data_IF_596997471356
#
_entry.id   IF_596997471356
#
_cell.length_a   1.000
_cell.length_b   1.000
_cell.length_c   1.000
_cell.angle_alpha   90.00
_cell.angle_beta   90.00
_cell.angle_gamma   90.00
#
_symmetry.space_group_name_H-M   'P 1'
#
loop_
_entity.id
_entity.type
_entity.pdbx_description
1 polymer ?
#
# COMPACT_ATOMS: atom_id res chain seq x y z
N UNK A 1 23.17 4.76 -24.89
CA UNK A 1 21.32 4.85 -24.09
C UNK A 1 20.61 3.80 -24.85
N UNK A 2 19.89 2.85 -24.19
CA UNK A 2 19.08 2.10 -25.13
C UNK A 2 17.88 2.66 -25.69
N UNK A 3 17.33 2.41 -26.52
CA UNK A 3 15.86 2.91 -27.25
C UNK A 3 14.77 3.09 -25.86
N UNK A 4 14.62 1.51 -25.35
CA UNK A 4 13.35 2.45 -24.14
C UNK A 4 13.96 2.89 -23.00
N UNK A 5 15.41 3.20 -22.86
CA UNK A 5 16.15 4.49 -22.11
C UNK A 5 15.63 6.03 -22.46
N UNK A 6 15.58 5.92 -23.74
CA UNK A 6 15.62 6.55 -24.56
C UNK A 6 13.83 7.17 -24.89
N UNK A 7 12.93 6.21 -24.72
CA UNK A 7 11.74 6.83 -24.96
C UNK A 7 11.12 6.87 -23.19
N UNK A 8 11.61 6.65 -22.31
CA UNK A 8 11.05 6.64 -21.33
C UNK A 8 11.52 8.01 -20.45
N UNK A 9 12.95 8.26 -20.97
CA UNK A 9 13.66 9.68 -20.75
C UNK A 9 12.54 11.02 -21.18
N UNK A 10 12.48 10.92 -22.59
CA UNK A 10 11.35 11.95 -23.50
C UNK A 10 10.18 11.86 -22.73
N UNK A 11 9.61 10.66 -22.54
CA UNK A 11 8.26 10.39 -21.43
C UNK A 11 8.36 11.07 -20.66
N UNK A 12 9.38 11.44 -20.09
CA UNK A 12 9.62 12.29 -18.53
C UNK A 12 9.36 13.29 -18.22
N UNK A 13 10.50 13.87 -19.61
CA UNK A 13 10.58 15.18 -19.96
C UNK A 13 9.49 15.86 -20.33
N UNK A 14 8.23 14.94 -20.95
CA UNK A 14 7.28 15.63 -21.36
C UNK A 14 6.45 15.96 -20.38
N UNK A 15 6.24 14.65 -19.46
CA UNK A 15 5.13 15.13 -18.35
C UNK A 15 5.68 15.99 -17.29
N UNK A 16 6.83 16.54 -17.48
CA UNK A 16 7.29 17.26 -16.64
C UNK A 16 7.01 18.85 -17.23
N UNK A 17 6.93 19.18 -18.10
CA UNK A 17 6.14 20.12 -18.92
C UNK A 17 4.83 19.77 -18.96
N UNK A 18 4.23 19.26 -18.67
CA UNK A 18 2.36 19.03 -19.22
C UNK A 18 2.13 19.27 -17.41
N UNK A 19 1.16 20.25 -17.44
CA UNK A 19 0.40 20.66 -16.75
C UNK A 19 -0.56 19.61 -15.59
N UNK A 20 -1.40 18.55 -16.83
CA UNK A 20 -2.31 17.37 -16.68
C UNK A 20 -1.55 16.03 -16.75
N UNK A 21 -0.29 16.47 -17.01
CA UNK A 21 -0.07 14.94 -16.83
C UNK A 21 -0.04 14.28 -18.10
N UNK A 22 -0.60 14.81 -19.04
CA UNK A 22 -1.29 14.25 -20.24
C UNK A 22 0.12 13.89 -21.26
N UNK A 23 0.44 13.43 -22.28
CA UNK A 23 1.62 12.71 -23.04
C UNK A 23 0.76 11.92 -23.95
N UNK A 24 1.12 12.33 -25.20
CA UNK A 24 0.60 11.42 -26.66
C UNK A 24 2.06 10.50 -26.67
N UNK A 25 1.81 9.07 -27.18
CA UNK A 25 2.69 8.35 -27.68
C UNK A 25 2.91 8.72 -28.68
N UNK A 26 2.62 9.72 -29.72
CA UNK A 26 3.16 9.95 -30.64
C UNK A 26 4.41 11.17 -30.64
N UNK A 27 4.02 11.93 -29.73
CA UNK A 27 5.13 13.08 -29.06
C UNK A 27 6.55 12.58 -28.46
N UNK A 28 5.88 11.40 -27.42
CA UNK A 28 7.20 10.35 -27.00
C UNK A 28 7.98 10.07 -28.25
N UNK A 29 7.21 9.33 -29.10
CA UNK A 29 8.23 8.85 -30.36
C UNK A 29 9.16 9.70 -31.36
N UNK A 30 8.35 11.47 -31.45
CA UNK A 30 8.93 12.27 -32.03
C UNK A 30 9.97 12.40 -31.21
N UNK A 31 10.28 13.14 -29.95
CA UNK A 31 10.94 13.37 -28.44
C UNK A 31 12.41 12.59 -28.58
N UNK A 32 12.23 11.12 -28.58
CA UNK A 32 12.75 9.77 -28.72
C UNK A 32 13.80 9.32 -29.76
N UNK A 33 13.12 9.61 -30.90
CA UNK A 33 13.88 9.76 -31.79
C UNK A 33 13.30 8.38 -32.53
N UNK A 34 12.20 7.61 -32.21
CA UNK A 34 11.73 5.82 -32.52
C UNK A 34 10.49 6.25 -33.48
N UNK A 35 10.57 4.94 -33.72
CA UNK A 35 8.93 4.73 -34.03
C UNK A 35 7.94 3.98 -33.37
N UNK A 36 6.78 4.10 -33.45
CA UNK A 36 5.35 3.68 -32.44
C UNK A 36 5.97 2.28 -32.60
N UNK A 37 5.83 1.53 -33.30
CA UNK A 37 6.13 0.35 -33.54
C UNK A 37 6.90 -0.42 -32.62
N UNK A 38 8.05 0.43 -32.26
CA UNK A 38 8.85 0.02 -31.24
C UNK A 38 8.66 -0.11 -29.92
N UNK A 39 8.08 1.60 -30.04
CA UNK A 39 7.13 2.12 -28.46
C UNK A 39 6.22 0.90 -27.52
N UNK A 40 5.31 0.23 -29.03
CA UNK A 40 4.46 -0.53 -28.17
C UNK A 40 5.20 -2.10 -28.16
N UNK A 41 5.97 -2.40 -28.89
CA UNK A 41 6.75 -3.67 -28.71
C UNK A 41 7.09 -3.27 -27.24
N UNK A 42 7.70 -2.10 -27.18
CA UNK A 42 8.74 -2.11 -25.63
C UNK A 42 7.65 -1.92 -24.39
N UNK A 43 6.42 -1.80 -24.41
CA UNK A 43 5.57 -0.95 -23.61
C UNK A 43 4.09 -1.27 -23.16
N UNK A 44 4.10 -2.22 -24.56
CA UNK A 44 2.37 -2.34 -24.99
C UNK A 44 1.68 -1.26 -25.44
N UNK A 45 1.57 -0.43 -24.64
CA UNK A 45 0.41 0.57 -24.99
C UNK A 45 0.45 1.62 -24.09
N UNK A 46 -0.29 3.26 -24.32
CA UNK A 46 0.24 4.36 -23.67
C UNK A 46 0.39 3.86 -21.53
N UNK A 47 -0.71 3.11 -21.24
CA UNK A 47 -0.84 2.93 -20.11
C UNK A 47 0.48 2.27 -19.52
N UNK A 48 0.61 1.31 -19.98
CA UNK A 48 2.28 0.53 -20.09
C UNK A 48 3.39 1.37 -20.05
N UNK A 49 3.46 2.61 -21.12
CA UNK A 49 4.64 3.64 -20.76
C UNK A 49 4.73 4.08 -19.46
N UNK A 50 3.26 4.44 -19.40
CA UNK A 50 3.31 5.69 -18.27
C UNK A 50 3.57 4.95 -16.77
N UNK A 51 3.30 3.61 -16.69
CA UNK A 51 3.58 2.85 -15.41
C UNK A 51 5.05 2.47 -15.39
N UNK A 52 5.49 2.01 -16.92
CA UNK A 52 7.10 2.53 -17.01
C UNK A 52 8.24 3.34 -16.58
N UNK A 53 7.27 4.92 -16.71
CA UNK A 53 7.77 6.07 -16.38
C UNK A 53 7.47 6.38 -14.70
N UNK A 54 6.43 6.02 -14.31
CA UNK A 54 6.27 5.80 -12.64
C UNK A 54 7.27 5.03 -12.13
N UNK A 55 7.77 3.63 -12.62
CA UNK A 55 8.19 2.31 -12.01
C UNK A 55 9.65 3.21 -11.69
N UNK A 56 9.87 3.91 -13.00
CA UNK A 56 11.38 4.36 -12.91
C UNK A 56 11.72 5.83 -12.32
N UNK A 57 10.67 6.44 -11.98
CA UNK A 57 10.30 7.83 -11.18
C UNK A 57 10.67 7.89 -10.11
N UNK A 58 9.76 6.06 -8.87
CA UNK A 58 9.78 5.68 -7.76
C UNK A 58 11.23 4.95 -7.51
N UNK A 59 11.88 4.28 -8.68
CA UNK A 59 13.15 3.55 -7.62
C UNK A 59 13.96 4.45 -6.99
N UNK A 60 14.64 5.76 -7.02
CA UNK A 60 15.10 6.06 -6.05
C UNK A 60 14.63 6.53 -4.86
N UNK A 61 12.78 6.53 -4.87
CA UNK A 61 12.22 6.04 -3.11
C UNK A 61 12.14 5.05 -2.71
N UNK A 62 12.37 3.75 -3.65
CA UNK A 62 12.09 2.92 -3.04
C UNK A 62 13.55 2.26 -2.75
N UNK A 63 14.41 2.64 -3.18
CA UNK A 63 16.24 3.06 -3.15
C UNK A 63 16.23 2.95 -1.65
N UNK A 64 16.20 4.12 -1.34
CA UNK A 64 15.50 4.96 0.38
C UNK A 64 14.76 4.41 1.10
N UNK A 65 13.73 3.42 1.13
CA UNK A 65 12.76 2.72 1.76
C UNK A 65 13.73 1.05 1.92
N UNK A 66 14.29 0.67 1.29
CA UNK A 66 14.97 -0.22 1.02
C UNK A 66 16.29 -0.48 1.77
N UNK A 67 16.90 0.91 1.78
CA UNK A 67 18.14 1.00 2.91
C UNK A 67 17.47 1.28 4.28
N UNK A 68 16.32 1.46 4.50
CA UNK A 68 15.78 1.86 6.60
C UNK A 68 15.98 0.39 6.85
N UNK A 69 17.30 0.63 7.93
CA UNK A 69 17.58 -0.33 8.75
C UNK A 69 16.14 -0.31 9.55
N UNK A 70 15.60 -1.56 9.89
CA UNK A 70 14.66 -1.87 10.74
C UNK A 70 14.74 -1.06 12.25
N UNK A 71 14.47 -0.24 13.05
CA UNK A 71 14.93 -0.03 14.50
C UNK A 71 14.07 -1.26 15.29
N UNK A 72 14.62 -0.72 16.75
CA UNK A 72 13.91 -1.82 17.83
C UNK A 72 12.19 -1.41 18.26
N UNK A 73 11.81 -0.42 17.68
CA UNK A 73 10.63 0.43 17.93
C UNK A 73 9.94 0.43 16.48
N UNK A 74 8.87 -0.59 15.96
CA UNK A 74 8.49 -0.84 14.81
C UNK A 74 7.54 0.37 14.56
N UNK A 75 6.90 0.73 15.75
CA UNK A 75 5.92 2.28 15.57
C UNK A 75 6.54 3.29 15.07
N UNK A 76 7.66 3.33 15.49
CA UNK A 76 8.32 4.84 15.19
C UNK A 76 8.93 4.74 13.77
N UNK A 77 8.88 3.23 13.16
CA UNK A 77 9.59 3.01 12.15
C UNK A 77 8.17 3.26 10.99
N UNK A 78 6.99 2.89 11.28
CA UNK A 78 5.78 3.14 10.67
C UNK A 78 5.73 4.86 10.47
N UNK A 79 6.04 5.55 11.45
CA UNK A 79 5.81 7.35 11.36
C UNK A 79 6.85 7.72 10.78
N UNK A 80 8.48 6.92 10.50
CA UNK A 80 9.24 8.07 9.91
C UNK A 80 8.83 7.43 8.18
N UNK A 81 8.38 6.35 7.74
CA UNK A 81 7.85 5.80 6.98
C UNK A 81 6.52 6.26 6.14
N UNK A 82 5.74 6.56 7.13
CA UNK A 82 4.92 8.19 6.35
C UNK A 82 5.38 8.91 6.35
N UNK A 83 5.74 9.41 7.14
CA UNK A 83 6.71 10.91 6.68
C UNK A 83 7.40 10.79 5.09
N UNK A 84 8.55 10.21 5.15
CA UNK A 84 9.20 10.15 4.10
C UNK A 84 8.42 9.96 3.00
N UNK A 85 7.15 9.22 2.89
CA UNK A 85 6.38 8.96 1.57
C UNK A 85 5.93 10.48 1.60
N UNK A 86 5.39 11.05 2.44
CA UNK A 86 4.68 12.77 2.36
C UNK A 86 5.79 13.66 1.47
N UNK A 87 6.94 12.96 2.04
CA UNK A 87 8.27 14.17 1.54
C UNK A 87 8.47 14.18 0.17
N UNK A 88 8.10 12.64 -0.34
CA UNK A 88 8.60 12.08 -1.32
C UNK A 88 7.60 12.98 -2.08
N UNK A 89 6.28 12.61 -2.19
CA UNK A 89 5.21 13.39 -2.88
C UNK A 89 5.06 14.45 -3.15
N UNK A 90 5.56 15.33 -2.17
CA UNK A 90 5.56 17.01 -2.52
C UNK A 90 7.26 17.16 -2.75
N UNK A 91 8.13 16.40 -2.90
CA UNK A 91 9.40 16.52 -3.73
C UNK A 91 9.13 16.39 -5.30
N UNK A 92 8.25 15.76 -5.47
CA UNK A 92 7.97 14.97 -7.06
C UNK A 92 6.36 14.83 -7.04
N UNK A 93 5.58 16.07 -7.13
CA UNK A 93 4.39 16.02 -7.55
C UNK A 93 3.93 15.62 -9.21
N UNK A 94 4.58 15.86 -9.63
CA UNK A 94 4.23 15.27 -10.98
C UNK A 94 3.87 13.76 -11.42
N UNK A 95 5.03 13.18 -10.87
CA UNK A 95 5.58 11.87 -10.62
C UNK A 95 4.44 10.92 -9.57
N UNK A 96 4.04 11.62 -9.04
CA UNK A 96 3.07 11.64 -7.55
C UNK A 96 1.65 11.37 -7.94
N UNK A 97 1.25 12.02 -9.33
CA UNK A 97 0.15 11.97 -9.51
C UNK A 97 -0.18 11.50 -10.40
N UNK A 98 1.02 11.25 -11.06
CA UNK A 98 0.83 9.91 -12.73
C UNK A 98 1.01 8.77 -11.97
N UNK A 99 1.45 8.57 -10.63
CA UNK A 99 0.96 6.95 -10.07
C UNK A 99 -0.08 6.79 -9.51
N UNK A 100 -1.06 7.66 -9.29
CA UNK A 100 -2.17 7.07 -8.85
C UNK A 100 -3.27 8.36 -9.90
N UNK A 101 -3.07 7.87 -11.09
CA UNK A 101 -4.17 8.42 -12.35
C UNK A 101 -4.49 7.09 -12.58
N UNK A 102 -5.89 8.16 -13.04
CA UNK A 102 -6.92 6.45 -13.16
C UNK A 102 -6.67 6.02 -15.03
N UNK A 103 -5.90 6.75 -15.44
CA UNK A 103 -5.07 6.59 -16.90
C UNK A 103 -4.28 4.92 -16.15
N UNK A 104 -4.02 4.94 -15.43
CA UNK A 104 -3.25 3.26 -14.87
C UNK A 104 -4.26 2.37 -14.89
N UNK A 105 -4.30 1.32 -15.54
CA UNK A 105 -5.06 0.06 -16.04
C UNK A 105 -4.50 -0.91 -14.95
N UNK A 106 -3.16 -0.76 -14.59
CA UNK A 106 -2.67 -1.67 -13.60
C UNK A 106 -1.83 -0.92 -12.22
N UNK A 107 -1.82 -1.45 -10.97
CA UNK A 107 -0.81 -0.85 -10.31
C UNK A 107 0.56 -0.69 -11.06
N UNK A 108 1.50 0.20 -10.72
CA UNK A 108 2.71 0.51 -10.79
C UNK A 108 3.26 -0.78 -9.81
N UNK A 109 5.00 -1.35 -10.70
CA UNK A 109 5.49 -2.23 -9.41
C UNK A 109 6.37 -1.79 -8.67
N UNK A 110 6.26 -0.15 -8.78
CA UNK A 110 6.92 0.52 -7.21
C UNK A 110 5.67 0.74 -6.16
N UNK A 111 4.25 0.86 -6.36
CA UNK A 111 3.21 0.64 -5.80
C UNK A 111 3.16 -0.22 -4.67
N UNK A 112 2.97 -1.54 -5.60
CA UNK A 112 3.19 -2.87 -5.04
C UNK A 112 4.38 -3.32 -3.90
N UNK A 113 5.62 -2.71 -4.20
CA UNK A 113 6.81 -3.02 -2.99
C UNK A 113 6.65 -1.89 -1.94
N UNK A 114 5.75 -0.69 -2.33
CA UNK A 114 5.37 0.40 -1.33
C UNK A 114 4.74 -0.18 -0.35
N UNK A 115 3.65 -1.35 -0.86
CA UNK A 115 2.85 -1.84 -0.02
C UNK A 115 3.74 -2.74 0.97
N UNK A 116 4.75 -3.66 0.14
CA UNK A 116 4.80 -5.05 0.84
C UNK A 116 6.10 -4.11 1.65
N UNK A 117 7.26 -3.38 1.72
CA UNK A 117 7.69 -2.94 2.56
C UNK A 117 6.61 -2.32 3.70
N UNK A 118 5.73 -1.49 4.00
CA UNK A 118 4.57 -1.30 4.67
C UNK A 118 4.27 -2.61 5.65
N UNK A 119 4.06 -3.55 4.63
CA UNK A 119 3.42 -4.76 5.38
C UNK A 119 4.14 -5.36 6.42
N UNK A 120 5.95 -5.73 5.79
CA UNK A 120 6.55 -5.99 7.04
C UNK A 120 6.70 -5.51 8.21
N UNK A 121 6.84 -4.10 7.80
CA UNK A 121 6.68 -3.09 8.99
C UNK A 121 5.31 -3.40 10.13
N UNK A 122 4.83 -4.15 9.28
CA UNK A 122 2.85 -4.01 10.46
C UNK A 122 3.04 -5.39 11.06
N UNK A 123 4.03 -6.44 10.05
CA UNK A 123 4.52 -7.91 10.49
C UNK A 123 5.19 -8.22 12.12
N UNK A 124 6.09 -6.96 11.88
CA UNK A 124 6.89 -6.68 13.08
C UNK A 124 6.38 -6.19 14.03
N UNK A 125 5.46 -5.20 13.77
CA UNK A 125 4.13 -4.36 14.92
C UNK A 125 3.82 -6.25 15.59
N UNK A 126 3.06 -6.77 14.83
CA UNK A 126 1.86 -7.84 15.23
C UNK A 126 3.11 -9.07 15.62
N UNK A 127 4.51 -9.17 15.22
CA UNK A 127 5.01 -10.10 16.37
C UNK A 127 5.21 -9.81 17.63
N UNK A 128 5.77 -7.95 17.67
CA UNK A 128 5.77 -7.19 18.95
C UNK A 128 4.33 -6.99 19.71
N UNK A 129 3.34 -7.55 19.70
CA UNK A 129 2.36 -7.51 20.14
C UNK A 129 1.38 -6.22 20.14
N UNK A 130 1.63 -5.27 19.09
CA UNK A 130 1.83 -4.03 19.01
C UNK A 130 0.71 -3.66 18.47
N UNK A 131 -0.05 -4.26 17.34
CA UNK A 131 -1.51 -4.51 16.61
C UNK A 131 -2.68 -4.56 17.33
N UNK A 132 -3.93 -3.59 16.95
CA UNK A 132 -5.24 -3.68 17.43
C UNK A 132 -5.65 -4.22 16.00
N UNK A 133 -5.79 -4.26 15.49
CA UNK A 133 -6.38 -4.60 13.56
C UNK A 133 -5.41 -5.90 12.69
N UNK A 134 -5.42 -6.98 12.08
CA UNK A 134 -4.49 -7.70 11.42
C UNK A 134 -3.53 -6.65 10.49
N UNK A 135 -2.05 -7.00 10.67
CA UNK A 135 -1.32 -6.45 9.65
C UNK A 135 -2.05 -6.06 8.55
N UNK A 136 -2.20 -6.64 7.04
CA UNK A 136 -3.41 -6.61 6.18
C UNK A 136 -4.24 -5.54 6.01
N UNK A 137 -5.28 -5.19 7.29
CA UNK A 137 -6.09 -4.01 7.40
C UNK A 137 -5.16 -2.83 7.97
N UNK A 138 -4.37 -3.12 8.71
CA UNK A 138 -3.37 -1.87 9.31
C UNK A 138 -2.86 -1.41 8.00
N UNK A 139 -2.50 -2.32 6.84
CA UNK A 139 -1.56 -1.93 5.58
C UNK A 139 -2.34 -0.86 5.12
N UNK A 140 -4.02 -1.44 4.59
CA UNK A 140 -4.66 -0.85 4.15
C UNK A 140 -5.22 0.49 4.20
N UNK A 141 -5.54 0.58 5.84
CA UNK A 141 -5.94 2.13 6.60
C UNK A 141 -4.67 3.04 6.38
N UNK A 142 -3.15 2.54 6.71
CA UNK A 142 -2.29 2.99 6.64
C UNK A 142 -1.84 4.01 5.23
N UNK A 143 -2.02 2.87 4.49
CA UNK A 143 -1.67 3.17 2.98
C UNK A 143 -2.74 4.48 2.31
N UNK A 144 -4.05 3.80 2.40
CA UNK A 144 -5.23 4.54 1.95
C UNK A 144 -4.94 5.82 2.33
N UNK A 145 -4.70 6.20 4.00
CA UNK A 145 -4.80 7.85 4.57
C UNK A 145 -3.49 8.24 3.88
N UNK A 146 -2.46 8.10 4.15
CA UNK A 146 -1.39 8.29 3.26
C UNK A 146 -1.52 9.09 2.22
N UNK A 147 -1.83 8.20 1.39
CA UNK A 147 -2.21 7.91 -0.45
C UNK A 147 -3.01 9.35 -0.14
N UNK A 148 -3.98 9.30 0.66
CA UNK A 148 -5.27 10.69 0.47
C UNK A 148 -5.21 11.91 0.98
N UNK A 149 -4.17 12.05 2.24
CA UNK A 149 -3.47 12.99 2.26
C UNK A 149 -2.60 13.65 1.20
N UNK A 150 -1.51 12.46 0.99
CA UNK A 150 -0.39 13.38 -0.20
C UNK A 150 -1.31 14.07 -1.24
N UNK A 151 -2.54 13.11 -1.90
CA UNK A 151 -2.93 13.43 -3.16
C UNK A 151 -3.72 14.75 -2.57
N UNK A 152 -4.31 15.51 -1.52
CA UNK A 152 -5.40 16.02 -0.72
C UNK A 152 -4.41 17.34 -0.82
N UNK A 153 -3.15 17.25 0.19
CA UNK A 153 -2.44 18.06 0.12
C UNK A 153 -1.86 18.39 -1.34
N UNK A 154 -1.42 17.67 -2.40
CA UNK A 154 -0.82 18.16 -3.29
C UNK A 154 -1.70 18.79 -4.79
N UNK A 155 -3.10 18.23 -4.50
CA UNK A 155 -4.22 18.56 -5.70
C UNK A 155 -5.06 20.45 -5.38
N UNK A 156 -5.43 20.29 -3.72
CA UNK A 156 -5.74 21.48 -3.39
C UNK A 156 -5.21 22.07 -1.96
N UNK A 157 -4.17 22.86 -2.19
CA UNK A 157 -3.29 22.89 -1.07
C UNK A 157 -4.33 23.98 0.02
N UNK A 158 -5.10 25.31 -0.87
CA UNK A 158 -5.81 25.62 -0.15
C UNK A 158 -6.74 25.11 0.46
N UNK A 159 -7.24 23.97 0.25
CA UNK A 159 -7.91 23.09 1.13
C UNK A 159 -7.06 22.71 2.73
N UNK A 160 -6.36 22.76 2.80
CA UNK A 160 -5.40 22.03 3.05
C UNK A 160 -4.09 22.88 4.47
N UNK A 161 -4.41 23.88 4.58
CA UNK A 161 -3.53 25.25 4.60
C UNK A 161 -2.53 24.84 6.10
N UNK A 162 -3.03 23.46 7.17
CA UNK A 162 -2.04 23.57 8.17
C UNK A 162 -0.85 22.24 7.91
N UNK A 163 0.75 22.94 7.96
CA UNK A 163 1.77 22.11 8.05
C UNK A 163 1.42 20.66 8.58
N UNK A 164 0.60 20.95 9.61
CA UNK A 164 0.63 19.78 10.68
C UNK A 164 -0.56 18.51 10.50
N UNK A 165 -1.32 18.78 9.59
CA UNK A 165 -2.51 18.12 8.78
C UNK A 165 -1.95 16.67 8.71
N UNK A 166 -0.74 16.27 8.03
CA UNK A 166 -0.36 14.99 7.41
C UNK A 166 -0.05 14.23 9.07
N UNK A 167 0.81 14.94 10.05
CA UNK A 167 1.11 14.25 11.14
C UNK A 167 0.36 13.99 12.24
N UNK A 168 -1.43 15.15 11.94
CA UNK A 168 -2.57 14.49 12.92
C UNK A 168 -3.15 13.14 12.52
N UNK A 169 -3.28 13.18 10.84
CA UNK A 169 -4.05 12.14 10.26
C UNK A 169 -2.81 10.84 10.78
N UNK A 170 -1.75 10.86 10.44
CA UNK A 170 -0.59 9.58 10.79
C UNK A 170 -1.06 9.68 11.97
N UNK A 171 -1.22 10.31 13.48
CA UNK A 171 -0.97 9.95 14.56
C UNK A 171 -2.56 9.12 14.75
N UNK A 172 -3.35 9.74 14.21
CA UNK A 172 -4.76 9.19 14.48
C UNK A 172 -5.10 7.51 13.95
N UNK A 173 -4.39 7.68 12.43
CA UNK A 173 -4.37 6.30 12.12
C UNK A 173 -3.82 4.92 12.75
N UNK A 174 -2.30 5.31 13.06
CA UNK A 174 -1.69 4.73 13.89
C UNK A 174 -2.16 4.95 15.06
N UNK A 175 -2.76 5.50 16.19
CA UNK A 175 -3.64 4.79 17.28
C UNK A 175 -4.45 4.36 17.19
N UNK A 176 -5.51 4.37 16.17
CA UNK A 176 -6.35 3.30 15.84
C UNK A 176 -6.02 1.83 15.38
N UNK A 177 -4.69 1.56 15.14
CA UNK A 177 -3.93 0.43 14.90
C UNK A 177 -3.38 -0.23 15.15
N UNK A 178 -2.49 0.52 16.53
CA UNK A 178 -1.61 -0.02 17.27
C UNK A 178 -2.08 0.45 18.50
N UNK A 179 -1.43 -0.54 19.51
CA UNK A 179 -1.93 -0.24 21.17
C UNK A 179 -0.52 -0.09 22.07
N UNK A 180 -0.35 0.79 23.11
CA UNK A 180 1.40 0.93 23.67
C UNK A 180 2.15 -0.72 23.84
N UNK A 181 3.14 0.04 24.45
CA UNK A 181 4.14 -1.28 24.84
C UNK A 181 3.63 -2.37 26.09
N UNK A 182 3.03 -1.37 26.67
CA UNK A 182 2.23 -1.87 27.95
C UNK A 182 1.18 -2.18 28.13
N UNK A 183 1.12 -3.62 28.50
CA UNK A 183 0.13 -5.00 28.48
C UNK A 183 -1.42 -4.23 29.48
N UNK A 184 -0.60 -3.55 30.37
CA UNK A 184 -1.61 -2.87 31.01
C UNK A 184 -2.41 -1.61 30.51
N UNK A 185 -2.13 -1.06 29.71
CA UNK A 185 -2.77 -0.06 29.08
C UNK A 185 -3.51 -0.33 27.80
N UNK A 186 -3.59 -1.60 27.48
CA UNK A 186 -3.44 -1.74 25.91
C UNK A 186 -5.02 -1.91 25.88
N UNK A 187 -6.03 -1.22 25.47
CA UNK A 187 -7.05 -0.92 24.95
C UNK A 187 -7.71 -2.66 24.63
N UNK A 188 -8.44 -2.77 25.26
CA UNK A 188 -9.38 -4.17 25.26
C UNK A 188 -10.04 -4.16 23.71
N UNK A 189 -9.73 -5.35 23.34
CA UNK A 189 -9.20 -5.64 21.72
C UNK A 189 -11.12 -5.93 21.68
N UNK A 190 -11.19 -5.78 20.18
CA UNK A 190 -12.69 -5.96 19.69
C UNK A 190 -12.81 -7.25 19.48
N UNK A 191 -13.97 -8.12 19.79
CA UNK A 191 -14.46 -9.36 20.06
C UNK A 191 -14.22 -9.55 18.54
N UNK A 192 -14.52 -9.19 17.85
CA UNK A 192 -14.62 -9.37 16.16
C UNK A 192 -13.23 -9.54 15.52
N UNK A 193 -12.39 -8.93 16.34
CA UNK A 193 -10.67 -8.91 16.05
C UNK A 193 -9.82 -9.79 16.85
N UNK A 194 -10.50 -10.31 17.88
CA UNK A 194 -10.02 -11.09 18.60
C UNK A 194 -8.94 -12.40 18.07
N UNK A 195 -9.65 -13.19 17.58
CA UNK A 195 -9.17 -14.65 17.03
C UNK A 195 -7.99 -14.07 15.95
N UNK A 196 -8.61 -13.48 14.87
CA UNK A 196 -7.93 -12.45 13.65
C UNK A 196 -6.43 -12.31 14.45
N UNK A 197 -6.24 -11.06 15.60
CA UNK A 197 -5.26 -10.61 15.97
C UNK A 197 -4.05 -11.80 16.41
N UNK A 198 -5.03 -12.78 17.43
CA UNK A 198 -3.88 -13.63 18.04
C UNK A 198 -3.72 -14.37 16.88
N UNK A 199 -4.68 -15.07 15.37
CA UNK A 199 -3.79 -15.79 14.60
C UNK A 199 -2.15 -14.72 13.98
N UNK A 200 -2.68 -14.14 13.86
CA UNK A 200 -1.50 -12.62 13.01
C UNK A 200 -0.69 -12.49 13.84
N UNK A 201 -0.82 -12.49 15.20
CA UNK A 201 0.28 -11.71 16.17
C UNK A 201 1.25 -13.75 15.97
N UNK A 202 0.64 -14.70 16.13
CA UNK A 202 0.89 -16.24 16.57
C UNK A 202 2.15 -15.90 14.56
N UNK A 203 1.49 -15.71 13.70
CA UNK A 203 2.10 -16.06 12.39
C UNK A 203 3.20 -15.41 12.17
N UNK A 204 2.97 -14.05 12.22
CA UNK A 204 3.91 -13.20 12.43
C UNK A 204 5.35 -13.36 13.56
N UNK A 205 4.90 -14.43 14.60
CA UNK A 205 5.98 -14.69 15.35
C UNK A 205 6.62 -15.73 14.97
N UNK A 206 6.11 -16.92 14.50
CA UNK A 206 6.55 -18.02 13.71
C UNK A 206 7.06 -17.64 12.69
N UNK A 207 7.03 -16.71 11.76
CA UNK A 207 8.08 -16.29 10.73
C UNK A 207 9.14 -15.72 11.13
N UNK A 208 8.97 -15.02 12.10
CA UNK A 208 10.31 -14.31 12.53
C UNK A 208 11.65 -15.25 13.14
N UNK A 209 10.95 -16.28 13.85
CA UNK A 209 11.50 -17.43 14.83
C UNK A 209 10.99 -18.52 14.72
N UNK A 210 11.45 -19.09 14.12
CA UNK A 210 11.12 -20.31 13.63
C UNK A 210 11.35 -21.23 15.44
N UNK A 211 10.18 -21.90 15.76
CA UNK A 211 10.70 -22.31 17.21
C UNK A 211 10.69 -23.99 17.22
N UNK A 212 12.11 -24.51 17.45
CA UNK A 212 13.13 -25.88 17.77
C UNK A 212 12.41 -27.05 17.43
N UNK A 213 10.72 -27.05 18.63
CA UNK A 213 9.85 -27.92 18.43
C UNK A 213 9.25 -28.22 17.12
N UNK A 214 9.39 -27.50 16.47
CA UNK A 214 8.58 -27.54 15.20
C UNK A 214 9.84 -27.77 13.98
N UNK A 215 9.29 -29.14 12.83
CA UNK A 215 10.12 -28.98 11.73
C UNK A 215 9.25 -28.19 10.57
N UNK A 216 10.23 -28.02 9.62
CA UNK A 216 9.92 -26.56 8.61
C UNK A 216 8.74 -26.67 8.07
N UNK A 217 8.41 -27.79 8.02
CA UNK A 217 6.82 -28.37 7.26
C UNK A 217 6.07 -28.27 8.04
N UNK A 218 6.06 -28.52 9.45
CA UNK A 218 4.82 -28.65 10.51
C UNK A 218 4.46 -27.01 10.89
N UNK A 219 6.00 -26.18 10.97
CA UNK A 219 5.76 -24.71 10.98
C UNK A 219 5.25 -24.36 9.20
N UNK A 220 5.29 -24.07 8.32
CA UNK A 220 4.42 -23.89 7.17
C UNK A 220 2.94 -24.37 7.25
N UNK A 221 2.91 -25.81 7.55
CA UNK A 221 1.48 -26.06 8.19
C UNK A 221 0.46 -24.93 8.78
N UNK A 222 1.26 -25.02 10.01
CA UNK A 222 0.57 -24.10 11.23
C UNK A 222 0.31 -22.40 10.92
N UNK A 223 1.61 -21.76 10.08
CA UNK A 223 1.32 -20.49 9.12
C UNK A 223 0.72 -20.39 8.16
N UNK A 224 -0.27 -21.95 7.65
CA UNK A 224 -0.70 -21.53 6.57
C UNK A 224 -2.55 -21.82 7.60
N UNK A 225 -2.95 -22.71 8.56
CA UNK A 225 -3.94 -22.17 9.35
C UNK A 225 -4.04 -20.93 10.02
N UNK A 226 -2.91 -20.15 10.63
CA UNK A 226 -2.94 -19.04 11.01
C UNK A 226 -3.27 -18.46 10.18
N UNK A 227 -3.12 -18.17 8.98
CA UNK A 227 -3.20 -17.28 7.83
C UNK A 227 -4.51 -17.06 7.64
N UNK A 228 -5.47 -18.56 7.72
CA UNK A 228 -6.70 -18.69 7.36
C UNK A 228 -7.37 -18.32 8.17
N UNK A 229 -7.43 -18.02 9.49
CA UNK A 229 -7.72 -17.80 10.93
C UNK A 229 -7.91 -16.34 10.81
N UNK A 230 -6.50 -15.95 10.40
CA UNK A 230 -6.54 -14.39 10.59
C UNK A 230 -7.49 -13.50 9.00
N UNK A 231 -7.83 -14.80 7.87
CA UNK A 231 -8.71 -13.65 6.79
C UNK A 231 -10.12 -14.79 7.01
N UNK A 232 -10.38 -15.44 7.66
CA UNK A 232 -12.14 -16.17 8.02
C UNK A 232 -12.15 -15.45 8.51
N UNK A 233 -13.35 -13.87 8.12
CA UNK A 233 -14.66 -13.46 8.86
C UNK A 233 -15.57 -14.70 9.33
N UNK A 234 -15.95 -15.48 10.48
CA UNK A 234 -16.73 -16.36 10.80
C UNK A 234 -17.54 -16.16 10.18
N UNK A 235 -18.04 -17.46 9.44
CA UNK A 235 -19.45 -17.48 8.68
C UNK A 235 -20.42 -16.90 10.03
N UNK A 236 -21.17 -16.16 9.41
CA UNK A 236 -22.45 -15.23 10.16
C UNK A 236 -23.13 -16.45 9.81
N UNK A 237 -24.04 -16.89 10.85
CA UNK A 237 -25.33 -17.96 10.88
C UNK A 237 -26.14 -17.84 9.63
N UNK A 238 -26.10 -18.02 8.67
CA UNK A 238 -26.75 -17.80 7.67
C UNK A 238 -28.47 -17.90 8.12
N UNK A 239 -29.06 -16.40 8.42
CA UNK A 239 -29.54 -16.13 8.91
C UNK A 239 -30.93 -16.87 8.42
N UNK A 240 -32.11 -17.29 8.94
CA UNK A 240 -33.42 -18.21 8.53
C UNK A 240 -33.90 -16.90 7.44
N UNK A 241 -34.04 -19.11 6.25
CA UNK A 241 -33.91 -18.36 5.22
C UNK A 241 -35.08 -17.20 4.96
N UNK A 242 -35.22 -16.26 3.91
CA UNK A 242 -36.15 -15.22 3.53
C UNK A 242 -37.32 -15.83 3.06
N UNK A 243 -38.77 -15.91 4.09
CA UNK A 243 -39.70 -16.68 3.58
C UNK A 243 -40.06 -16.29 2.01
N UNK A 244 -39.95 -16.93 1.08
CA UNK A 244 -40.71 -16.53 -0.30
C UNK A 244 -42.06 -15.99 0.31
N UNK A 245 -42.01 -14.50 -0.70
CA UNK A 245 -43.72 -13.81 -0.96
C UNK A 245 -44.79 -15.16 -1.76
N UNK A 246 -45.95 -15.32 -0.59
CA UNK A 246 -47.03 -15.74 -1.01
C UNK A 246 -47.27 -14.72 -2.17
N UNK A 247 -47.84 -15.67 -3.47
CA UNK A 247 -48.73 -14.91 -4.49
C UNK A 247 -49.99 -14.29 -4.21
N UNK A 248 -50.14 -13.00 -3.69
CA UNK A 248 -51.34 -12.13 -3.58
C UNK A 248 -52.51 -12.95 -4.78
N UNK A 249 -53.47 -13.72 -4.85
CA UNK A 249 -54.53 -14.21 -5.84
C UNK A 249 -55.47 -12.89 -6.19
N UNK A 250 -54.94 -12.03 -6.81
CA UNK A 250 -56.29 -10.82 -6.91
C UNK A 250 -56.96 -11.60 -8.05
N UNK A 251 -58.48 -11.57 -7.21
CA UNK A 251 -59.60 -11.75 -7.96
C UNK A 251 -60.12 -9.99 -8.43
#
# INVERSE_FOLDING_TARGET
>A
MDAREKILEAATTLLAGSPVADVSTRAVCEAAGVGAPMLYRLFGDKAGLLAAVVDRGFEEYLVTKRAARPSDDPVADLRRGWDNHLRFALEHPHHYRLMYSPELTAPPAATREAHDLLHSILERCAAAGRLTVPPALATQMIMSANVGASLSILTRPEQYPDPGFSARLRDAVLGAVTCPADPDNAPEPDPDQAVPMAAATLAARLRAERPAAFTAAESALLEQWLDKLGTDRPLGDPGPPVAEPVPTDRR
#
